data_IF_044392426463
#
_entry.id   IF_044392426463
#
_cell.length_a   1.000
_cell.length_b   1.000
_cell.length_c   1.000
_cell.angle_alpha   90.00
_cell.angle_beta   90.00
_cell.angle_gamma   90.00
#
_symmetry.space_group_name_H-M   'P 1'
#
loop_
_entity.id
_entity.type
_entity.pdbx_description
1 polymer ?
#
# COMPACT_ATOMS: atom_id res chain seq x y z
N UNK A 1 -2.45 17.63 -0.45
CA UNK A 1 -3.26 17.03 0.08
C UNK A 1 -2.76 15.88 -0.26
N UNK A 2 -1.76 15.03 0.41
CA UNK A 2 -1.24 13.34 -0.48
C UNK A 2 -2.34 12.54 -0.33
N UNK A 3 -2.41 11.57 -1.79
CA UNK A 3 -3.45 10.67 -1.57
C UNK A 3 -2.90 9.31 -1.48
N UNK A 4 -3.43 8.21 -0.93
CA UNK A 4 -2.92 7.37 -0.50
C UNK A 4 -3.63 6.16 -0.83
N UNK A 5 -3.65 5.18 -1.64
CA UNK A 5 -4.30 4.01 -2.19
C UNK A 5 -4.46 2.86 -1.38
N UNK A 6 -5.69 2.78 -1.10
CA UNK A 6 -5.63 0.97 -0.26
C UNK A 6 -5.90 0.29 -1.06
N UNK A 7 -5.04 -0.98 -1.10
CA UNK A 7 -5.35 -2.43 -1.64
C UNK A 7 -5.48 -3.21 -1.03
N UNK A 8 -6.72 -3.94 -0.49
CA UNK A 8 -7.04 -4.41 0.80
C UNK A 8 -8.62 -5.17 0.50
N UNK A 9 -8.49 -6.29 -0.03
CA UNK A 9 -10.15 -6.56 -0.06
C UNK A 9 -10.83 -6.67 1.24
N UNK A 10 -10.47 -6.94 2.35
CA UNK A 10 -11.40 -7.12 3.92
C UNK A 10 -11.96 -5.91 4.01
N UNK A 11 -12.86 -5.93 3.65
CA UNK A 11 -13.93 -4.22 3.40
C UNK A 11 -13.78 -3.77 4.70
N UNK A 12 -13.66 -4.55 6.01
CA UNK A 12 -13.72 -4.35 7.49
C UNK A 12 -12.50 -3.44 7.37
N UNK A 13 -11.34 -3.96 7.00
CA UNK A 13 -9.78 -3.47 7.51
C UNK A 13 -9.87 -2.50 6.51
N UNK A 14 -10.35 -2.64 5.09
CA UNK A 14 -9.87 -0.80 4.00
C UNK A 14 -10.50 0.12 4.98
N UNK A 15 -12.19 0.02 5.61
CA UNK A 15 -12.36 1.08 5.66
C UNK A 15 -12.38 1.27 7.03
N UNK A 16 -11.69 0.92 7.96
CA UNK A 16 -10.61 1.39 9.29
C UNK A 16 -9.18 1.93 8.64
N UNK A 17 -8.64 1.43 7.58
CA UNK A 17 -7.61 2.39 7.03
C UNK A 17 -8.23 3.42 6.69
N UNK A 18 -9.01 3.89 5.55
CA UNK A 18 -9.59 5.28 5.43
C UNK A 18 -9.74 5.77 6.14
N UNK A 19 -10.52 5.39 7.40
CA UNK A 19 -10.71 6.75 8.27
C UNK A 19 -9.42 6.81 9.23
N UNK A 20 -8.63 5.90 8.97
CA UNK A 20 -7.30 6.40 9.94
C UNK A 20 -6.38 7.33 8.89
N UNK A 21 -6.38 6.92 7.79
CA UNK A 21 -5.88 8.08 6.94
C UNK A 21 -6.46 9.32 6.95
N UNK A 22 -7.96 9.44 6.66
CA UNK A 22 -8.39 10.92 6.76
C UNK A 22 -8.57 11.57 7.60
N UNK A 23 -8.38 10.59 8.83
CA UNK A 23 -8.23 11.81 10.28
C UNK A 23 -6.92 12.33 10.46
N UNK A 24 -6.32 11.40 9.67
CA UNK A 24 -4.82 11.94 9.90
C UNK A 24 -4.04 13.08 8.88
N UNK A 25 -5.12 13.18 8.15
CA UNK A 25 -5.08 14.32 6.61
C UNK A 25 -4.55 14.42 5.39
N UNK A 26 -5.00 13.00 5.30
CA UNK A 26 -4.83 12.23 3.85
C UNK A 26 -5.55 12.09 3.06
N UNK A 27 -5.64 12.48 1.99
CA UNK A 27 -6.77 11.85 0.87
C UNK A 27 -6.24 10.71 0.77
N UNK A 28 -7.96 9.73 0.58
CA UNK A 28 -7.68 8.21 1.00
C UNK A 28 -8.33 7.40 -0.06
N UNK A 29 -8.17 6.56 -1.08
CA UNK A 29 -8.63 5.90 -2.01
C UNK A 29 -8.72 4.76 -2.09
N UNK A 30 -10.27 3.98 -1.52
CA UNK A 30 -9.91 2.35 -1.38
C UNK A 30 -9.97 1.86 -2.66
N UNK A 31 -8.98 0.91 -3.51
CA UNK A 31 -9.25 0.24 -5.08
C UNK A 31 -10.61 -0.54 -4.92
N UNK A 32 -11.40 -0.69 -5.60
CA UNK A 32 -12.73 -1.60 -5.72
C UNK A 32 -12.34 -2.64 -6.82
N UNK A 33 -11.73 -2.63 -8.20
CA UNK A 33 -12.06 -3.15 -9.29
C UNK A 33 -10.13 -3.87 -9.26
N UNK A 34 -9.90 -5.24 -8.68
CA UNK A 34 -8.81 -5.29 -8.38
C UNK A 34 -8.31 -5.96 -9.64
N UNK A 35 -9.13 -6.27 -10.87
CA UNK A 35 -8.50 -7.19 -11.89
C UNK A 35 -8.07 -5.70 -12.77
N UNK A 36 -8.37 -4.20 -12.36
CA UNK A 36 -7.59 -3.10 -12.52
C UNK A 36 -6.68 -2.74 -12.39
N UNK A 37 -5.89 -3.40 -11.19
CA UNK A 37 -5.49 -2.40 -10.28
C UNK A 37 -4.21 -1.73 -10.51
N UNK A 38 -3.54 -2.17 -11.76
CA UNK A 38 -2.25 -1.23 -12.22
C UNK A 38 -3.01 -0.17 -12.73
N UNK A 39 -4.08 -0.18 -13.55
CA UNK A 39 -4.19 0.56 -14.43
C UNK A 39 -4.48 1.53 -13.25
N UNK A 40 -5.68 1.50 -12.65
CA UNK A 40 -6.09 2.36 -11.63
C UNK A 40 -4.47 3.06 -10.85
N UNK A 41 -3.70 2.61 -10.31
CA UNK A 41 -2.64 3.28 -9.73
C UNK A 41 -2.23 4.41 -10.97
N UNK A 42 -2.17 3.95 -12.22
CA UNK A 42 -1.16 4.52 -12.88
C UNK A 42 -1.73 6.09 -13.38
N UNK A 43 -3.13 5.76 -13.29
CA UNK A 43 -4.19 7.15 -13.50
C UNK A 43 -4.41 7.64 -12.37
N UNK A 44 -4.28 7.50 -11.23
CA UNK A 44 -5.13 7.89 -10.09
C UNK A 44 -4.19 9.28 -9.59
N UNK A 45 -3.12 9.28 -9.99
CA UNK A 45 -2.10 10.39 -9.22
C UNK A 45 -1.98 10.07 -7.83
N UNK A 46 -1.64 9.06 -7.20
CA UNK A 46 -1.23 8.41 -5.92
C UNK A 46 0.10 8.74 -5.62
N UNK A 47 0.17 9.02 -4.47
CA UNK A 47 1.78 9.16 -3.31
C UNK A 47 1.72 8.12 -3.16
N UNK A 48 1.24 7.44 -2.59
CA UNK A 48 1.65 6.38 -1.76
C UNK A 48 0.80 5.38 -1.86
N UNK A 49 0.82 3.67 -2.25
CA UNK A 49 0.15 2.72 -1.82
C UNK A 49 0.38 1.57 -0.42
N UNK A 50 -0.55 1.58 -0.26
CA UNK A 50 -0.53 0.52 0.80
C UNK A 50 -1.03 -0.86 0.42
N UNK A 51 -0.48 -1.84 0.28
CA UNK A 51 -0.56 -3.09 -0.75
C UNK A 51 -0.87 -4.40 0.36
N UNK A 52 -1.62 -5.26 0.13
CA UNK A 52 -2.09 -6.31 0.89
C UNK A 52 -1.46 -7.22 -0.07
N UNK A 53 -1.00 -8.52 0.38
CA UNK A 53 -0.28 -9.41 -0.94
C UNK A 53 -1.22 -10.53 -1.06
N UNK A 54 -2.71 -10.82 -0.06
CA UNK A 54 -3.49 -11.41 -0.41
C UNK A 54 -4.75 -10.93 -0.94
N UNK A 55 -4.64 -10.48 -2.57
CA UNK A 55 -5.95 -9.72 -3.03
C UNK A 55 -6.67 -10.60 -4.06
N UNK A 56 -7.60 -10.54 -4.74
CA UNK A 56 -8.34 -10.76 -6.02
C UNK A 56 -7.46 -10.93 -7.29
N UNK A 57 -7.61 -11.63 -8.21
CA UNK A 57 -6.60 -11.79 -9.44
C UNK A 57 -5.44 -11.81 -9.34
N UNK A 58 -4.65 -11.48 -8.80
CA UNK A 58 -3.15 -11.86 -8.22
C UNK A 58 -2.40 -11.21 -6.66
N UNK A 59 -1.83 -11.68 -6.58
CA UNK A 59 -1.08 -11.45 -5.64
C UNK A 59 -0.50 -10.15 -5.41
N UNK A 60 -0.36 -9.77 -4.16
CA UNK A 60 0.24 -8.56 -4.01
C UNK A 60 1.72 -7.76 -4.30
N UNK A 61 2.39 -9.34 -4.06
CA UNK A 61 3.84 -9.25 -4.70
C UNK A 61 3.88 -9.00 -6.12
N UNK A 62 2.98 -9.91 -6.63
CA UNK A 62 3.25 -9.80 -8.26
C UNK A 62 2.86 -8.40 -8.64
N UNK A 63 2.02 -7.56 -8.03
CA UNK A 63 1.42 -6.49 -8.58
C UNK A 63 2.16 -5.47 -8.35
N UNK A 64 2.75 -5.61 -7.10
CA UNK A 64 4.42 -4.48 -7.02
C UNK A 64 5.26 -4.93 -8.10
N UNK A 65 5.89 -5.81 -8.34
CA UNK A 65 6.80 -5.81 -9.26
C UNK A 65 6.22 -5.11 -10.74
N UNK A 66 5.34 -5.42 -11.18
CA UNK A 66 4.50 -5.23 -12.47
C UNK A 66 4.27 -3.47 -12.63
N UNK A 67 4.11 -2.69 -11.46
CA UNK A 67 4.36 -1.30 -11.02
C UNK A 67 5.66 -0.65 -10.96
N UNK A 68 6.12 -1.57 -10.62
CA UNK A 68 7.72 -1.07 -10.43
C UNK A 68 8.04 -0.48 -12.03
N UNK A 69 8.01 -1.65 -12.81
CA UNK A 69 8.36 -1.19 -14.53
C UNK A 69 8.08 -0.10 -14.61
N UNK A 70 7.06 0.90 -14.13
CA UNK A 70 6.23 2.14 -14.80
C UNK A 70 6.57 3.29 -13.49
N UNK A 71 6.58 3.22 -12.62
CA UNK A 71 6.39 4.02 -11.16
C UNK A 71 7.03 3.63 -10.43
N UNK A 72 7.71 4.96 -9.56
CA UNK A 72 8.34 4.76 -8.20
C UNK A 72 7.52 5.03 -6.78
N UNK A 73 5.79 5.34 -6.89
CA UNK A 73 5.31 5.52 -6.08
C UNK A 73 5.65 4.85 -4.75
N UNK A 74 5.81 5.02 -4.00
CA UNK A 74 6.60 4.37 -2.48
C UNK A 74 5.06 3.10 -2.48
N UNK A 75 5.50 2.06 -1.69
CA UNK A 75 4.55 1.33 -1.46
C UNK A 75 4.85 0.19 0.01
N UNK A 76 4.22 0.67 0.54
CA UNK A 76 3.92 0.04 1.91
C UNK A 76 3.16 -1.68 1.96
N UNK A 77 3.76 -2.58 2.24
CA UNK A 77 3.03 -3.71 2.49
C UNK A 77 2.24 -3.73 3.88
N UNK A 78 0.62 -4.02 3.50
CA UNK A 78 0.33 -4.06 4.93
C UNK A 78 -0.72 -5.59 4.91
N UNK A 79 0.33 -6.48 5.43
CA UNK A 79 -0.50 -8.09 5.49
C UNK A 79 -0.28 -8.73 6.62
N UNK A 80 -1.20 -9.65 6.73
CA UNK A 80 -1.14 -10.75 7.54
C UNK A 80 -0.09 -11.71 7.17
N UNK A 81 1.06 -12.23 6.10
CA UNK A 81 1.91 -12.91 6.17
C UNK A 81 3.12 -11.88 7.01
N UNK A 82 3.26 -12.73 8.13
CA UNK A 82 4.54 -12.58 8.93
C UNK A 82 5.69 -13.05 8.67
N UNK A 83 5.87 -13.95 7.58
CA UNK A 83 6.73 -14.99 7.28
C UNK A 83 8.12 -13.78 6.61
N UNK A 84 9.35 -14.38 7.06
CA UNK A 84 10.78 -13.63 6.16
C UNK A 84 10.52 -13.72 4.54
N UNK A 85 10.31 -14.94 4.37
CA UNK A 85 10.49 -14.96 2.79
C UNK A 85 9.38 -14.00 2.44
N UNK A 86 8.50 -13.50 2.90
CA UNK A 86 7.47 -12.83 1.75
C UNK A 86 7.86 -11.16 2.29
N UNK A 87 8.68 -11.25 3.14
CA UNK A 87 9.15 -9.75 3.15
C UNK A 87 10.34 -9.84 2.77
N UNK A 88 11.23 -10.39 2.61
CA UNK A 88 12.63 -10.55 1.64
C UNK A 88 11.86 -10.44 -0.08
N UNK A 89 11.49 -11.14 -0.22
CA UNK A 89 10.21 -10.55 -1.50
C UNK A 89 9.60 -9.15 -2.06
N UNK A 90 9.38 -9.25 -0.96
CA UNK A 90 8.50 -7.83 -1.00
C UNK A 90 9.56 -6.60 -1.29
N UNK A 91 10.56 -6.66 -0.43
CA UNK A 91 11.66 -5.26 -0.41
C UNK A 91 12.37 -6.04 -1.74
N UNK A 92 12.44 -6.83 -1.70
CA UNK A 92 13.60 -6.87 -3.14
C UNK A 92 12.66 -6.34 -4.59
N UNK A 93 11.66 -6.49 -4.61
CA UNK A 93 10.39 -6.26 -5.72
C UNK A 93 10.41 -4.98 -5.49
N UNK A 94 10.82 -4.30 -4.40
CA UNK A 94 10.86 -2.58 -4.32
C UNK A 94 9.73 -1.88 -3.32
N UNK A 95 9.22 -2.77 -2.44
CA UNK A 95 8.41 -1.97 -1.15
C UNK A 95 9.09 -1.32 -0.70
N UNK A 96 8.84 -0.65 -0.15
CA UNK A 96 9.43 0.83 0.56
C UNK A 96 9.78 0.14 2.60
N UNK A 97 8.56 -0.42 2.80
CA UNK A 97 7.96 -0.65 4.24
C UNK A 97 7.43 -1.91 4.06
N UNK A 98 7.30 -2.51 5.56
CA UNK A 98 6.33 -4.05 5.33
C UNK A 98 6.31 -4.28 6.36
N UNK A 99 4.90 -3.76 6.74
CA UNK A 99 4.38 -4.09 7.94
C UNK A 99 3.04 -5.43 8.38
N UNK A 100 2.90 -5.83 8.98
CA UNK A 100 2.40 -7.15 9.44
C UNK A 100 1.04 -6.72 10.54
N UNK A 101 0.01 -7.10 10.33
CA UNK A 101 -1.46 -7.23 10.83
C UNK A 101 -1.40 -8.31 12.21
N UNK A 102 -2.06 -7.89 13.49
CA UNK A 102 -2.34 -6.38 13.20
C UNK A 102 -1.17 -5.52 13.72
N UNK A 103 -2.10 -4.10 12.94
CA UNK A 103 -0.29 -3.43 12.97
C UNK A 103 -1.29 -2.33 14.33
N UNK A 104 0.49 -1.51 14.35
CA UNK A 104 -0.05 -0.36 15.80
C UNK A 104 -0.32 0.99 14.40
N UNK A 105 -1.64 1.89 14.79
CA UNK A 105 -2.12 2.95 14.05
C UNK A 105 -0.65 3.65 14.19
N UNK A 106 -0.48 4.19 14.97
CA UNK A 106 0.83 4.84 14.90
C UNK A 106 2.14 4.84 14.51
N UNK A 107 2.76 3.82 14.67
CA UNK A 107 3.61 3.09 13.88
C UNK A 107 3.53 3.32 12.15
N UNK A 108 2.21 2.66 11.85
CA UNK A 108 1.57 2.75 10.24
C UNK A 108 1.78 4.18 9.81
N UNK A 109 1.32 5.18 10.35
CA UNK A 109 1.61 6.64 9.95
C UNK A 109 2.35 7.57 9.95
N UNK A 110 3.82 7.04 11.16
CA UNK A 110 4.97 7.66 10.85
C UNK A 110 5.90 7.02 10.23
N UNK A 111 5.27 5.69 9.43
CA UNK A 111 5.97 5.30 8.30
C UNK A 111 5.83 5.64 7.17
N UNK A 112 4.07 6.13 6.78
CA UNK A 112 3.69 6.44 5.80
C UNK A 112 4.36 7.95 5.96
N UNK A 113 4.29 8.74 6.97
CA UNK A 113 5.16 10.49 6.98
C UNK A 113 6.48 10.35 6.30
N UNK A 114 6.81 9.05 6.70
CA UNK A 114 8.88 9.20 7.03
C UNK A 114 8.62 8.94 4.90
N UNK A 115 8.46 7.72 4.53
CA UNK A 115 7.95 7.35 3.11
C UNK A 115 7.70 8.98 2.00
N UNK A 116 6.93 9.23 2.33
CA UNK A 116 5.89 10.40 1.59
C UNK A 116 7.29 11.62 1.79
N UNK A 117 7.67 12.12 2.65
CA UNK A 117 8.67 13.01 3.36
C UNK A 117 10.24 12.64 2.56
N UNK A 118 11.15 11.41 2.28
CA UNK A 118 11.82 10.99 1.68
C UNK A 118 11.44 10.65 -0.03
N UNK A 119 10.19 10.89 -0.76
CA UNK A 119 10.10 10.92 -1.80
C UNK A 119 9.75 11.76 -2.05
N UNK A 120 9.28 13.67 -1.45
CA UNK A 120 9.31 14.36 -1.70
C UNK A 120 10.37 15.49 -1.74
N UNK A 121 11.87 14.94 -1.83
CA UNK A 121 13.00 15.53 -1.74
C UNK A 121 13.64 15.44 -3.06
#
# INVERSE_FOLDING_TARGET
MKKIMIIEDDTIISKELYELLVNAGYEALILKDFSNAKEEILKSNIDLILLDINIPYQNGEQLLKEIRKETNIPVIMVTSRANETDEILSISYGADDYITKPYSPTILLLRISADLARIGR
#
